data_IF_868987309515
#
_entry.id   IF_868987309515
#
_cell.length_a   1.000
_cell.length_b   1.000
_cell.length_c   1.000
_cell.angle_alpha   90.00
_cell.angle_beta   90.00
_cell.angle_gamma   90.00
#
_symmetry.space_group_name_H-M   'P 1'
#
loop_
_entity.id
_entity.type
_entity.pdbx_description
1 polymer ?
#
# COMPACT_ATOMS: atom_id res chain seq x y z
N UNK A 1 5.30 -21.40 -32.53
CA UNK A 1 5.70 -20.33 -33.14
C UNK A 1 5.82 -20.03 -34.47
N UNK A 2 7.32 -21.76 -35.39
CA UNK A 2 7.50 -21.68 -36.07
C UNK A 2 7.02 -21.61 -37.46
N UNK A 3 5.42 -22.05 -37.28
CA UNK A 3 4.72 -22.44 -38.46
C UNK A 3 4.05 -20.90 -39.21
N UNK A 4 3.54 -20.29 -38.30
CA UNK A 4 2.87 -19.27 -38.54
C UNK A 4 3.86 -17.94 -39.26
N UNK A 5 5.66 -18.04 -38.92
CA UNK A 5 6.09 -16.85 -39.45
C UNK A 5 6.56 -17.74 -41.61
N UNK A 6 6.24 -18.86 -41.29
CA UNK A 6 6.85 -20.16 -42.18
C UNK A 6 5.97 -19.57 -43.71
N UNK A 7 4.39 -19.53 -43.42
CA UNK A 7 3.75 -19.33 -44.47
C UNK A 7 3.26 -17.88 -44.83
N UNK A 8 3.35 -16.93 -44.08
CA UNK A 8 3.22 -15.18 -44.47
C UNK A 8 4.25 -14.51 -45.03
N UNK A 9 5.57 -15.25 -45.32
CA UNK A 9 6.69 -14.34 -45.10
C UNK A 9 7.99 -14.87 -45.85
N UNK A 10 7.50 -15.87 -46.87
CA UNK A 10 8.87 -16.47 -47.71
C UNK A 10 9.67 -14.89 -47.92
N UNK A 11 11.11 -15.09 -46.95
CA UNK A 11 11.85 -14.14 -47.09
C UNK A 11 12.52 -13.41 -45.99
N UNK A 12 11.61 -13.17 -45.13
CA UNK A 12 11.79 -11.73 -44.38
C UNK A 12 11.31 -12.36 -42.76
N UNK A 13 11.21 -13.54 -42.53
CA UNK A 13 11.17 -14.09 -41.11
C UNK A 13 12.36 -13.78 -40.26
N UNK A 14 13.96 -13.90 -40.96
CA UNK A 14 15.01 -13.40 -40.47
C UNK A 14 15.21 -12.09 -40.25
N UNK A 15 14.64 -11.19 -40.75
CA UNK A 15 14.65 -10.05 -40.51
C UNK A 15 13.75 -9.46 -39.50
N UNK A 16 12.40 -10.15 -39.60
CA UNK A 16 11.19 -9.93 -38.50
C UNK A 16 11.63 -10.22 -36.77
N UNK A 17 12.54 -11.55 -36.90
CA UNK A 17 13.10 -11.85 -35.66
C UNK A 17 14.11 -11.23 -35.02
N UNK A 18 15.13 -10.99 -35.87
CA UNK A 18 16.34 -9.33 -35.69
C UNK A 18 15.61 -8.19 -35.26
N UNK A 19 15.14 -8.03 -35.81
CA UNK A 19 14.16 -6.73 -35.03
C UNK A 19 13.36 -6.88 -34.05
N UNK A 20 12.57 -8.01 -33.66
CA UNK A 20 11.75 -8.47 -32.27
C UNK A 20 13.08 -8.30 -31.26
N UNK A 21 14.02 -9.38 -31.66
CA UNK A 21 15.65 -9.19 -30.89
C UNK A 21 15.82 -8.35 -30.23
N UNK A 22 16.67 -7.22 -30.81
CA UNK A 22 16.54 -5.94 -30.90
C UNK A 22 15.92 -4.94 -30.11
N UNK A 23 14.39 -5.04 -30.40
CA UNK A 23 13.52 -4.39 -29.42
C UNK A 23 13.44 -5.23 -27.99
N UNK A 24 13.57 -6.27 -28.04
CA UNK A 24 13.32 -6.78 -26.63
C UNK A 24 14.75 -6.42 -25.93
N UNK A 25 15.64 -6.76 -26.84
CA UNK A 25 17.35 -6.38 -26.10
C UNK A 25 17.46 -4.70 -25.71
N UNK A 26 16.20 -4.12 -26.49
CA UNK A 26 16.62 -2.42 -26.31
C UNK A 26 15.35 -2.11 -25.36
N UNK A 27 14.00 -2.48 -25.11
CA UNK A 27 13.58 -2.87 -24.09
C UNK A 27 13.98 -2.72 -22.81
N UNK A 28 14.59 -4.11 -22.66
CA UNK A 28 15.34 -4.09 -21.13
C UNK A 28 16.38 -2.99 -20.87
N UNK A 29 17.23 -1.90 -21.52
CA UNK A 29 17.88 -1.22 -21.23
C UNK A 29 16.91 0.11 -20.91
N UNK A 30 15.53 -0.22 -21.82
CA UNK A 30 13.95 1.19 -21.22
C UNK A 30 14.05 0.68 -19.73
N UNK A 31 14.08 -0.28 -19.34
CA UNK A 31 13.11 -0.53 -17.81
C UNK A 31 13.98 -0.29 -16.68
N UNK A 32 15.46 0.19 -16.86
CA UNK A 32 16.19 0.85 -16.11
C UNK A 32 15.95 2.22 -15.74
N UNK A 33 15.81 2.72 -17.35
CA UNK A 33 15.48 4.20 -16.94
C UNK A 33 14.14 4.88 -16.46
N UNK A 34 12.90 3.95 -16.85
CA UNK A 34 11.97 4.00 -16.36
C UNK A 34 11.79 3.54 -14.89
N UNK A 35 12.58 2.61 -14.57
CA UNK A 35 12.63 2.08 -12.98
C UNK A 35 13.35 3.19 -11.92
N UNK A 36 13.98 4.15 -12.81
CA UNK A 36 14.95 4.94 -11.56
C UNK A 36 13.65 6.59 -11.69
N UNK A 37 12.97 6.72 -12.87
CA UNK A 37 12.00 7.59 -12.98
C UNK A 37 11.11 7.59 -12.26
N UNK A 38 10.33 6.18 -11.50
CA UNK A 38 9.44 6.27 -10.76
C UNK A 38 9.94 6.39 -9.58
N UNK A 39 10.99 6.19 -9.30
CA UNK A 39 11.13 6.18 -7.29
C UNK A 39 11.63 7.57 -7.26
N UNK A 40 12.36 8.10 -8.30
CA UNK A 40 12.30 9.47 -8.31
C UNK A 40 11.03 10.52 -7.99
N UNK A 41 10.37 10.15 -8.63
CA UNK A 41 8.71 10.73 -8.98
C UNK A 41 8.18 10.06 -7.51
N UNK A 42 8.05 8.82 -7.35
CA UNK A 42 7.73 9.12 -5.62
C UNK A 42 8.43 9.30 -4.78
N UNK A 43 9.71 9.96 -4.87
CA UNK A 43 10.36 10.72 -3.74
C UNK A 43 9.92 11.92 -3.59
N UNK A 44 9.71 12.62 -5.19
CA UNK A 44 9.01 14.19 -5.27
C UNK A 44 7.76 14.18 -4.79
N UNK A 45 6.89 12.64 -5.09
CA UNK A 45 5.45 12.95 -4.27
C UNK A 45 5.35 13.05 -2.68
N UNK A 46 6.44 12.03 -1.57
CA UNK A 46 6.49 12.09 -0.65
C UNK A 46 6.93 13.21 -0.30
N UNK A 47 7.94 14.23 -0.93
CA UNK A 47 8.31 15.64 -0.32
C UNK A 47 7.07 16.30 -0.68
N UNK A 48 6.33 16.21 -1.06
CA UNK A 48 5.01 17.36 -1.80
C UNK A 48 4.34 17.08 -0.86
N UNK A 49 3.63 16.11 -0.49
CA UNK A 49 2.81 15.36 0.21
C UNK A 49 2.91 16.00 1.63
N UNK A 50 4.10 15.81 2.27
CA UNK A 50 4.68 16.32 3.70
C UNK A 50 4.75 17.67 3.55
N UNK A 51 5.55 18.53 2.30
CA UNK A 51 5.12 19.93 2.62
C UNK A 51 3.82 20.39 2.93
N UNK A 52 2.52 20.23 1.92
CA UNK A 52 1.43 20.35 2.13
C UNK A 52 0.38 19.94 3.53
N UNK A 53 1.02 18.57 3.83
CA UNK A 53 0.60 18.26 5.45
C UNK A 53 1.12 19.43 6.43
N UNK A 54 2.46 19.07 6.20
CA UNK A 54 3.24 20.63 7.59
C UNK A 54 2.56 22.18 7.26
N UNK A 55 2.04 22.29 5.99
CA UNK A 55 1.32 23.58 5.65
C UNK A 55 0.29 23.87 6.24
N UNK A 56 -0.39 22.55 6.27
CA UNK A 56 -1.94 22.71 7.44
C UNK A 56 -1.44 23.18 8.77
N UNK A 57 -0.37 22.25 9.47
CA UNK A 57 -0.03 22.53 10.58
C UNK A 57 0.97 23.43 10.89
N UNK A 58 1.37 24.48 9.87
CA UNK A 58 1.70 25.24 10.09
C UNK A 58 3.20 25.91 10.44
N UNK A 59 3.66 24.24 9.96
CA UNK A 59 5.39 24.02 10.54
C UNK A 59 6.52 23.78 9.69
N UNK A 60 7.58 24.65 9.95
CA UNK A 60 8.53 24.49 9.15
C UNK A 60 9.50 24.17 8.94
N UNK A 61 9.72 23.14 10.02
CA UNK A 61 11.00 22.26 10.46
C UNK A 61 11.73 21.34 9.71
N UNK A 62 12.56 21.70 9.05
CA UNK A 62 13.29 20.24 8.06
C UNK A 62 13.68 19.13 8.72
N UNK A 63 12.58 18.05 8.55
CA UNK A 63 13.01 16.82 9.00
C UNK A 63 14.11 16.09 7.88
N UNK A 64 15.19 14.77 8.23
CA UNK A 64 15.40 14.44 7.27
C UNK A 64 15.14 13.37 5.88
N UNK A 65 14.84 13.50 5.38
CA UNK A 65 14.13 12.70 3.72
C UNK A 65 14.00 11.44 4.39
N UNK A 66 15.16 10.70 4.84
CA UNK A 66 14.91 9.54 5.20
C UNK A 66 14.32 8.85 6.58
N UNK A 67 13.76 9.80 7.42
CA UNK A 67 12.67 9.93 8.56
C UNK A 67 11.61 9.85 8.24
N UNK A 68 11.73 10.89 6.92
CA UNK A 68 10.15 10.69 5.92
C UNK A 68 9.57 9.86 5.75
N UNK A 69 10.56 9.31 4.80
CA UNK A 69 10.31 7.57 3.74
C UNK A 69 9.65 6.65 4.86
N UNK A 70 11.33 6.67 6.08
CA UNK A 70 10.32 5.34 7.45
C UNK A 70 9.18 5.69 7.72
N UNK A 71 8.53 7.01 8.25
CA UNK A 71 7.14 7.26 8.99
C UNK A 71 6.63 7.10 7.96
N UNK A 72 6.43 7.39 6.47
CA UNK A 72 5.18 7.34 5.28
C UNK A 72 5.39 5.94 4.98
N UNK A 73 6.74 5.09 5.34
CA UNK A 73 6.63 3.33 4.87
C UNK A 73 5.60 2.84 6.05
N UNK A 74 6.05 3.07 7.35
CA UNK A 74 5.47 2.68 8.31
C UNK A 74 3.97 2.90 8.03
N UNK A 75 3.36 3.85 7.81
CA UNK A 75 1.94 4.12 7.77
C UNK A 75 1.44 3.30 6.40
N UNK A 76 2.29 3.03 5.46
CA UNK A 76 1.89 2.26 4.11
C UNK A 76 1.61 0.62 4.34
N UNK A 77 2.82 0.43 5.16
CA UNK A 77 2.52 -0.93 5.73
C UNK A 77 1.14 -1.07 6.93
N UNK A 78 1.25 -0.50 7.72
CA UNK A 78 0.52 -0.08 8.88
C UNK A 78 -1.44 -0.48 8.13
N UNK A 79 -1.65 0.41 7.01
CA UNK A 79 -2.73 0.48 6.59
C UNK A 79 -3.21 -1.39 6.01
N UNK A 80 -2.89 -1.58 5.38
CA UNK A 80 -2.95 -3.34 4.78
C UNK A 80 -2.63 -4.36 6.08
N UNK A 81 -2.00 -3.96 7.23
CA UNK A 81 -2.20 -4.97 8.12
C UNK A 81 -3.51 -4.50 8.95
N UNK A 82 -3.91 -3.18 9.03
CA UNK A 82 -4.88 -2.84 9.84
C UNK A 82 -6.08 -3.67 9.13
N UNK A 83 -6.49 -3.51 7.76
CA UNK A 83 -7.39 -4.11 6.75
C UNK A 83 -7.24 -5.75 6.78
N UNK A 84 -5.84 -6.60 6.89
CA UNK A 84 -5.83 -8.01 7.23
C UNK A 84 -6.30 -8.19 9.03
N UNK A 85 -6.08 -7.49 9.76
CA UNK A 85 -6.53 -7.72 11.11
C UNK A 85 -8.23 -7.29 11.42
N UNK A 86 -8.70 -6.20 10.20
CA UNK A 86 -10.27 -6.26 10.49
C UNK A 86 -11.05 -7.32 9.80
N UNK A 87 -10.16 -7.89 8.48
CA UNK A 87 -10.44 -9.55 8.03
C UNK A 87 -10.76 -10.83 8.81
N UNK A 88 -9.14 -10.47 9.85
CA UNK A 88 -9.45 -11.65 10.74
C UNK A 88 -10.16 -11.52 11.62
N UNK A 89 -10.47 -10.70 11.99
CA UNK A 89 -11.45 -10.53 13.04
C UNK A 89 -12.93 -10.65 13.07
N UNK A 90 -13.47 -10.23 11.59
CA UNK A 90 -14.78 -10.55 11.46
C UNK A 90 -14.94 -11.93 11.15
N UNK A 91 -13.87 -12.39 9.51
CA UNK A 91 -13.79 -13.99 9.97
C UNK A 91 -13.94 -14.90 11.14
N UNK A 92 -13.11 -14.70 12.39
CA UNK A 92 -12.79 -14.94 13.48
C UNK A 92 -14.88 -14.94 14.34
N UNK A 93 -15.25 -14.06 14.15
CA UNK A 93 -16.45 -13.88 14.66
C UNK A 93 -17.39 -14.69 13.61
N UNK A 94 -17.81 -14.62 12.83
CA UNK A 94 -18.59 -15.35 11.84
C UNK A 94 -18.43 -16.75 11.96
N UNK A 95 -17.16 -17.39 12.01
CA UNK A 95 -16.88 -18.86 12.17
C UNK A 95 -17.62 -18.94 13.48
N UNK A 96 -17.22 -18.33 14.98
CA UNK A 96 -17.84 -18.79 15.95
C UNK A 96 -19.23 -18.89 16.44
N UNK A 97 -19.80 -17.89 15.42
CA UNK A 97 -21.44 -17.31 15.56
C UNK A 97 -22.04 -18.22 15.01
N UNK A 98 -21.69 -19.14 14.29
CA UNK A 98 -22.03 -20.02 13.06
C UNK A 98 -22.90 -21.22 14.24
N UNK A 99 -21.82 -21.93 15.01
CA UNK A 99 -21.75 -23.06 16.09
C UNK A 99 -22.38 -22.73 17.29
N UNK A 100 -22.70 -21.81 17.93
CA UNK A 100 -23.26 -20.94 19.10
C UNK A 100 -24.31 -21.70 19.10
N UNK A 101 -25.38 -22.14 20.58
CA UNK A 101 -26.71 -21.60 20.57
C UNK A 101 -27.16 -20.43 21.00
N UNK A 102 -28.15 -20.24 21.28
CA UNK A 102 -28.65 -18.42 20.93
C UNK A 102 -28.06 -17.72 22.29
N UNK A 103 -27.42 -18.18 23.59
CA UNK A 103 -27.17 -18.20 24.59
C UNK A 103 -25.62 -17.88 24.03
N UNK A 104 -24.93 -18.39 23.24
CA UNK A 104 -23.42 -18.28 23.06
C UNK A 104 -23.48 -17.26 21.93
N UNK A 105 -24.46 -16.90 21.22
CA UNK A 105 -24.89 -15.96 20.03
C UNK A 105 -24.93 -14.32 20.76
N UNK A 106 -25.65 -14.56 21.60
CA UNK A 106 -25.64 -13.32 22.55
C UNK A 106 -24.79 -12.77 22.83
N UNK A 107 -24.03 -13.64 23.37
CA UNK A 107 -22.65 -13.44 24.31
C UNK A 107 -21.47 -12.86 23.65
N UNK A 108 -21.28 -13.23 21.90
CA UNK A 108 -20.66 -13.16 21.55
C UNK A 108 -20.66 -11.79 20.38
N UNK A 109 -22.19 -11.31 20.19
CA UNK A 109 -22.97 -10.06 19.81
C UNK A 109 -22.06 -9.39 21.04
N UNK A 110 -22.47 -8.84 22.23
CA UNK A 110 -22.16 -8.37 23.22
C UNK A 110 -20.55 -8.19 23.50
N UNK A 111 -19.87 -9.07 23.47
CA UNK A 111 -18.46 -8.79 22.96
C UNK A 111 -17.83 -8.56 21.39
N UNK A 112 -18.22 -8.21 20.89
CA UNK A 112 -17.65 -8.07 19.63
C UNK A 112 -18.24 -6.23 19.13
N UNK A 113 -19.17 -5.92 19.84
CA UNK A 113 -19.85 -4.43 19.19
C UNK A 113 -18.37 -3.30 20.39
N UNK A 114 -18.30 -3.63 21.44
CA UNK A 114 -17.38 -2.72 21.81
C UNK A 114 -15.80 -3.06 21.31
N UNK A 115 -15.16 -4.73 20.76
CA UNK A 115 -14.10 -4.73 20.07
C UNK A 115 -13.96 -4.12 18.67
N UNK A 116 -15.11 -4.27 17.80
CA UNK A 116 -15.13 -3.10 16.68
C UNK A 116 -14.63 -1.39 16.98
N UNK A 117 -15.42 -1.18 17.82
CA UNK A 117 -15.34 -0.01 18.36
C UNK A 117 -13.56 0.37 18.82
N UNK A 118 -13.13 -0.47 19.54
CA UNK A 118 -11.89 -0.65 20.02
C UNK A 118 -10.33 -0.54 18.62
N UNK A 119 -11.32 -1.37 17.49
CA UNK A 119 -10.32 -0.96 16.47
C UNK A 119 -10.14 0.30 15.62
N UNK A 120 -11.92 0.27 15.46
CA UNK A 120 -12.05 1.70 14.69
C UNK A 120 -10.98 3.09 15.61
N UNK A 121 -11.21 3.00 16.90
CA UNK A 121 -10.15 4.16 17.40
C UNK A 121 -8.70 3.87 17.34
N UNK A 122 -8.71 2.89 17.26
CA UNK A 122 -6.93 2.70 17.19
C UNK A 122 -6.98 2.71 15.92
N UNK A 123 -7.50 2.67 14.64
CA UNK A 123 -7.30 2.78 13.81
C UNK A 123 -7.11 4.60 13.47
N UNK A 124 -7.88 4.68 13.84
CA UNK A 124 -7.83 6.63 13.45
C UNK A 124 -7.18 7.21 14.46
N UNK A 125 -6.71 6.32 15.50
CA UNK A 125 -5.52 7.10 16.68
C UNK A 125 -4.83 6.19 16.11
N UNK A 126 -4.38 5.79 15.07
CA UNK A 126 -2.97 5.15 14.30
C UNK A 126 -3.09 6.11 13.22
N UNK A 127 -3.44 6.50 12.68
CA UNK A 127 -3.78 7.32 11.70
C UNK A 127 -3.50 9.14 11.52
N UNK A 128 -4.10 9.32 13.23
CA UNK A 128 -4.10 10.66 13.42
C UNK A 128 -2.13 10.65 14.48
N UNK A 129 -1.21 9.56 14.56
CA UNK A 129 -0.41 9.44 15.24
C UNK A 129 1.11 9.52 14.09
N UNK A 130 0.64 8.50 13.13
CA UNK A 130 1.49 8.62 12.02
C UNK A 130 1.72 9.67 11.14
N UNK A 131 0.41 10.28 10.82
CA UNK A 131 0.28 11.06 9.96
C UNK A 131 1.18 12.73 9.96
N UNK A 132 0.68 13.16 11.27
CA UNK A 132 1.47 14.16 11.37
C UNK A 132 3.38 14.15 12.05
N UNK A 133 4.08 15.30 11.16
CA UNK A 133 5.67 15.41 11.16
C UNK A 133 5.34 15.91 12.80
N UNK A 134 4.42 16.34 13.81
CA UNK A 134 4.66 16.70 14.89
C UNK A 134 4.12 15.44 15.67
N UNK A 135 4.78 15.28 16.81
CA UNK A 135 4.47 14.48 17.57
C UNK A 135 3.09 14.50 18.38
N UNK A 136 2.00 14.14 18.50
CA UNK A 136 0.93 14.31 19.09
C UNK A 136 0.50 13.58 20.21
N UNK A 137 0.74 13.87 21.33
CA UNK A 137 0.85 13.10 22.34
C UNK A 137 -0.29 12.82 22.55
N UNK A 138 -0.19 11.14 22.68
CA UNK A 138 -1.37 10.08 22.99
C UNK A 138 -2.76 10.44 23.71
N UNK A 139 -2.54 11.41 24.25
CA UNK A 139 -3.79 12.08 25.05
C UNK A 139 -4.85 12.78 24.12
N UNK A 140 -4.34 13.06 23.15
CA UNK A 140 -4.89 14.15 22.07
C UNK A 140 -5.84 13.07 20.87
N UNK A 141 -4.84 11.93 21.04
CA UNK A 141 -5.02 11.70 20.06
C UNK A 141 -6.04 9.98 20.27
N UNK A 142 -6.63 9.90 21.74
CA UNK A 142 -7.35 9.18 22.06
C UNK A 142 -8.61 9.72 22.72
#
# INVERSE_FOLDING_TARGET
ESFLLRYFLPGSGVVVRQYLAEFATRSAELKGIGTVFVILTAVLLVVEVDHEINAIWGTREPRSLARRVLVYALGFTAGPALIGAAIYYTNWVVEHSIGTTTIGAEALTVLSEPAALLVDTAAFTLIYAVVPARRVPLKVAL
#
